data_IF_138934117093
#
_entry.id   IF_138934117093
#
_cell.length_a   1.000
_cell.length_b   1.000
_cell.length_c   1.000
_cell.angle_alpha   90.00
_cell.angle_beta   90.00
_cell.angle_gamma   90.00
#
_symmetry.space_group_name_H-M   'P 1'
#
loop_
_entity.id
_entity.type
_entity.pdbx_description
1 polymer ?
#
# COMPACT_ATOMS: atom_id res chain seq x y z
N UNK A 1 11.35 32.54 18.93
CA UNK A 1 12.09 31.94 20.31
C UNK A 1 10.84 31.73 21.23
N UNK A 2 9.93 30.27 21.35
CA UNK A 2 9.25 30.50 22.33
C UNK A 2 9.58 29.79 23.94
N UNK A 3 9.65 30.87 24.34
CA UNK A 3 9.58 30.66 25.95
C UNK A 3 9.10 29.26 26.76
N UNK A 4 10.29 28.47 27.01
CA UNK A 4 9.78 27.76 27.29
C UNK A 4 9.29 27.85 29.09
N UNK A 5 7.92 28.05 29.49
CA UNK A 5 7.77 28.14 30.94
C UNK A 5 8.14 26.92 32.18
N UNK A 6 8.43 26.31 31.86
CA UNK A 6 9.28 24.97 32.29
C UNK A 6 10.60 24.38 32.57
N UNK A 7 11.18 25.82 32.33
CA UNK A 7 12.65 25.81 32.71
C UNK A 7 13.00 24.80 34.76
N UNK A 8 13.18 24.06 34.52
CA UNK A 8 13.31 23.69 36.07
C UNK A 8 14.70 24.77 36.29
N UNK A 9 15.02 25.49 37.12
CA UNK A 9 16.03 26.35 37.38
C UNK A 9 17.36 25.17 37.67
N UNK A 10 17.15 24.38 38.27
CA UNK A 10 18.37 23.88 38.83
C UNK A 10 18.47 22.87 37.76
N UNK A 11 18.58 22.78 36.25
CA UNK A 11 19.13 21.68 35.07
C UNK A 11 20.31 22.35 34.45
N UNK A 12 21.33 21.78 34.97
CA UNK A 12 22.33 22.05 34.32
C UNK A 12 22.47 22.02 32.44
N UNK A 13 22.53 22.92 31.67
CA UNK A 13 22.05 23.09 30.53
C UNK A 13 23.32 22.59 29.50
N UNK A 14 24.73 23.07 30.26
CA UNK A 14 25.43 22.10 29.99
C UNK A 14 25.84 20.85 30.45
N UNK A 15 25.22 20.41 31.25
CA UNK A 15 25.68 18.59 31.41
C UNK A 15 24.79 18.17 30.63
N UNK A 16 23.55 18.97 30.27
CA UNK A 16 22.70 17.94 29.50
C UNK A 16 23.21 18.05 27.64
N UNK A 17 23.83 18.94 27.49
CA UNK A 17 24.61 18.88 26.29
C UNK A 17 25.19 17.85 26.50
N UNK A 18 26.19 17.32 27.02
CA UNK A 18 27.10 16.51 26.95
C UNK A 18 26.24 15.17 27.08
N UNK A 19 25.59 15.00 26.80
CA UNK A 19 24.68 13.60 27.30
C UNK A 19 24.50 13.38 25.76
N UNK A 20 25.45 12.58 25.48
CA UNK A 20 25.28 11.74 23.71
C UNK A 20 23.87 10.99 24.05
N UNK A 21 22.97 10.78 23.59
CA UNK A 21 22.00 9.43 23.42
C UNK A 21 23.18 8.55 22.94
N UNK A 22 23.57 7.29 23.53
CA UNK A 22 24.14 6.28 22.46
C UNK A 22 23.49 5.92 21.29
N UNK A 23 24.43 5.66 20.79
CA UNK A 23 23.83 5.67 19.16
C UNK A 23 23.39 4.26 19.03
N UNK A 24 21.96 4.46 19.69
CA UNK A 24 21.36 3.25 18.82
C UNK A 24 20.83 2.43 17.39
N UNK A 25 22.45 2.41 16.99
CA UNK A 25 22.03 1.36 15.35
C UNK A 25 21.48 0.24 15.62
N UNK A 26 20.16 0.28 15.51
CA UNK A 26 19.56 -1.30 15.50
C UNK A 26 19.41 -1.47 14.08
N UNK A 27 20.84 -2.47 14.18
CA UNK A 27 20.67 -3.27 12.59
C UNK A 27 19.45 -3.61 12.26
N UNK A 28 18.40 -3.00 11.39
CA UNK A 28 17.31 -4.01 11.22
C UNK A 28 17.50 -4.67 10.00
N UNK A 29 17.48 -6.36 10.82
CA UNK A 29 17.54 -7.33 10.34
C UNK A 29 16.59 -7.56 9.38
N UNK A 30 16.76 -8.14 8.12
CA UNK A 30 15.62 -8.55 7.29
C UNK A 30 14.93 -9.22 7.74
N UNK A 31 14.98 -10.27 9.18
CA UNK A 31 14.28 -11.11 9.54
C UNK A 31 13.01 -10.08 10.74
N UNK A 32 13.46 -8.61 10.69
CA UNK A 32 12.28 -7.25 10.96
C UNK A 32 11.55 -6.78 10.03
N UNK A 33 11.68 -7.19 8.46
CA UNK A 33 10.58 -6.91 7.63
C UNK A 33 9.66 -7.78 7.31
N UNK A 34 8.15 -7.40 7.00
CA UNK A 34 7.64 -8.20 6.86
C UNK A 34 7.57 -8.39 5.33
N UNK A 35 6.70 -10.00 4.44
CA UNK A 35 6.90 -10.35 3.76
C UNK A 35 5.69 -9.94 2.87
N UNK A 36 5.76 -10.17 1.38
CA UNK A 36 4.03 -9.47 1.08
C UNK A 36 3.21 -10.47 1.47
N UNK A 37 3.06 -11.34 1.43
CA UNK A 37 2.42 -12.56 2.33
C UNK A 37 1.39 -11.45 3.86
N UNK A 38 2.62 -11.21 4.38
CA UNK A 38 2.30 -10.94 6.00
C UNK A 38 1.77 -9.23 5.66
N UNK A 39 1.96 -8.39 4.38
CA UNK A 39 1.70 -7.24 3.99
C UNK A 39 -0.04 -7.57 3.08
N UNK A 40 -0.03 -8.85 2.60
CA UNK A 40 -1.31 -9.26 1.88
C UNK A 40 -2.23 -9.13 3.39
N UNK A 41 -2.17 -10.36 4.41
CA UNK A 41 -2.64 -10.61 5.27
C UNK A 41 -3.44 -9.11 5.85
N UNK A 42 -2.47 -8.56 6.64
CA UNK A 42 -2.63 -7.17 6.90
C UNK A 42 -3.62 -6.14 6.47
N UNK A 43 -3.71 -6.31 5.21
CA UNK A 43 -4.95 -5.25 4.30
C UNK A 43 -6.30 -6.32 3.98
N UNK A 44 -6.07 -7.07 4.19
CA UNK A 44 -7.23 -8.75 4.06
C UNK A 44 -8.22 -8.57 5.18
N UNK A 45 -7.19 -8.18 6.48
CA UNK A 45 -7.75 -8.46 7.87
C UNK A 45 -8.71 -7.41 8.29
N UNK A 46 -8.09 -6.16 7.33
CA UNK A 46 -9.36 -4.63 7.38
C UNK A 46 -10.72 -4.73 7.46
N UNK A 47 -11.36 -4.70 8.76
CA UNK A 47 -13.04 -4.65 8.26
C UNK A 47 -13.64 -3.55 7.71
N UNK A 48 -13.14 -2.71 7.23
CA UNK A 48 -13.60 -1.41 6.65
C UNK A 48 -12.68 -0.95 5.79
N UNK A 49 -13.13 -0.19 4.72
CA UNK A 49 -12.41 0.25 3.61
C UNK A 49 -11.19 1.56 4.14
N UNK A 50 -11.68 2.56 5.16
CA UNK A 50 -10.84 3.06 5.47
C UNK A 50 -9.32 2.55 5.92
N UNK A 51 -9.57 1.72 6.82
CA UNK A 51 -8.45 0.91 7.47
C UNK A 51 -8.14 0.22 6.24
N UNK A 52 -8.38 -0.84 5.58
CA UNK A 52 -7.91 -1.02 4.21
C UNK A 52 -7.21 -0.31 3.19
N UNK A 53 -7.92 0.79 2.90
CA UNK A 53 -6.82 2.00 2.40
C UNK A 53 -6.01 2.59 3.12
N UNK A 54 -5.91 2.65 4.42
CA UNK A 54 -4.55 3.34 5.31
C UNK A 54 -3.74 2.18 4.92
N UNK A 55 -4.10 0.99 5.64
CA UNK A 55 -2.79 0.16 5.56
C UNK A 55 -2.12 0.61 3.99
N UNK A 56 -3.20 -0.23 3.00
CA UNK A 56 -2.64 -0.15 1.89
C UNK A 56 -1.91 1.19 1.35
N UNK A 57 -1.91 2.06 1.74
CA UNK A 57 -1.65 3.36 1.60
C UNK A 57 0.02 3.62 1.98
N UNK A 58 -0.78 3.26 3.46
CA UNK A 58 1.10 3.02 4.47
C UNK A 58 1.80 2.72 3.93
N UNK A 59 1.56 1.37 3.45
CA UNK A 59 2.90 0.48 2.97
C UNK A 59 3.36 0.87 1.53
N UNK A 60 2.28 0.90 0.93
CA UNK A 60 2.93 1.61 -0.81
C UNK A 60 3.99 2.99 -1.56
N UNK A 61 3.30 4.24 -0.11
CA UNK A 61 3.80 5.20 -0.02
C UNK A 61 4.69 5.42 0.67
N UNK A 62 5.22 4.43 1.00
CA UNK A 62 6.32 4.34 2.35
C UNK A 62 6.49 6.00 3.07
N UNK A 63 5.16 6.57 3.29
CA UNK A 63 4.41 7.27 3.88
C UNK A 63 5.01 7.10 5.66
N UNK A 64 5.39 8.58 6.58
CA UNK A 64 5.43 8.28 8.01
C UNK A 64 4.53 8.15 8.23
N UNK A 65 3.53 8.05 9.02
CA UNK A 65 2.15 7.82 9.54
C UNK A 65 1.64 9.12 10.32
N UNK A 66 2.49 10.18 10.61
CA UNK A 66 2.13 11.27 10.56
C UNK A 66 1.74 12.28 9.76
N UNK A 67 2.56 11.81 8.52
CA UNK A 67 2.19 12.40 7.32
C UNK A 67 0.93 11.93 6.32
N UNK A 68 0.75 10.54 6.65
CA UNK A 68 -0.09 10.06 5.90
C UNK A 68 -1.86 10.71 6.71
N UNK A 69 -1.17 10.58 8.43
CA UNK A 69 -2.51 10.51 9.01
C UNK A 69 -3.11 12.45 9.06
N UNK A 70 -2.76 13.10 8.37
CA UNK A 70 -3.15 14.49 8.43
C UNK A 70 -3.61 14.92 7.01
N UNK A 71 -3.33 13.92 6.42
CA UNK A 71 -3.41 14.21 4.90
C UNK A 71 -4.81 14.55 4.20
N UNK A 72 -4.71 15.34 3.27
CA UNK A 72 -6.50 15.96 3.28
C UNK A 72 -6.33 15.38 1.39
N UNK A 73 -8.07 15.71 1.14
CA UNK A 73 -8.05 14.88 -0.27
C UNK A 73 -7.47 16.05 -1.29
N UNK A 74 -7.27 17.33 -0.97
CA UNK A 74 -6.64 17.76 -1.87
C UNK A 74 -4.97 17.87 -2.31
N UNK A 75 -4.66 17.31 -1.56
CA UNK A 75 -3.28 16.41 -1.92
C UNK A 75 -2.88 15.06 -1.94
N UNK A 76 -4.11 14.70 -2.81
CA UNK A 76 -4.64 13.53 -4.01
C UNK A 76 -5.05 13.62 -4.98
N UNK A 77 -3.89 13.63 -5.92
CA UNK A 77 -4.20 13.53 -7.93
C UNK A 77 -4.55 12.12 -7.88
N UNK A 78 -5.67 12.07 -8.69
CA UNK A 78 -6.11 10.85 -9.31
C UNK A 78 -5.65 10.76 -10.60
N UNK A 79 -5.04 9.96 -11.69
CA UNK A 79 -4.71 10.14 -12.63
C UNK A 79 -5.47 8.90 -13.57
N UNK A 80 -5.56 8.83 -14.69
CA UNK A 80 -6.12 7.97 -15.37
C UNK A 80 -5.59 6.51 -14.59
N UNK A 81 -4.27 6.17 -14.40
CA UNK A 81 -3.64 4.94 -13.58
C UNK A 81 -3.55 4.60 -12.39
N UNK A 82 -3.03 5.84 -12.08
CA UNK A 82 -2.83 6.02 -10.67
C UNK A 82 -3.04 7.19 -9.78
N UNK A 83 -2.86 7.36 -8.80
CA UNK A 83 -2.87 8.54 -7.80
C UNK A 83 -1.52 8.76 -7.68
N UNK A 84 -1.65 10.57 -7.26
CA UNK A 84 -0.12 11.18 -6.66
C UNK A 84 -0.48 11.67 -5.48
N UNK A 85 0.22 11.52 -4.41
CA UNK A 85 0.52 11.87 -2.86
C UNK A 85 1.37 13.04 -2.87
N UNK A 86 0.78 13.99 -2.64
CA UNK A 86 1.53 15.87 -1.74
C UNK A 86 1.63 15.54 -0.78
N UNK A 87 3.00 14.88 -0.38
CA UNK A 87 3.07 15.46 1.27
C UNK A 87 3.86 16.57 1.25
N UNK A 88 2.85 17.56 2.63
CA UNK A 88 3.16 19.06 2.78
C UNK A 88 4.55 19.01 3.41
N UNK A 89 5.45 20.07 3.39
CA UNK A 89 6.77 20.75 3.67
C UNK A 89 6.84 20.44 5.57
N UNK A 90 5.54 20.81 5.94
CA UNK A 90 5.29 20.87 7.61
C UNK A 90 5.34 19.89 8.43
N UNK A 91 5.59 18.88 7.16
CA UNK A 91 5.87 17.32 8.15
C UNK A 91 7.54 16.77 7.55
N UNK A 92 7.76 17.22 7.06
CA UNK A 92 9.54 17.49 6.19
C UNK A 92 9.46 18.05 5.28
N UNK A 93 10.11 16.85 3.99
CA UNK A 93 10.09 17.83 2.59
C UNK A 93 9.12 17.39 1.61
N UNK A 94 8.50 18.42 0.78
CA UNK A 94 7.50 17.67 0.17
C UNK A 94 7.78 16.86 -1.18
N UNK A 95 6.82 15.72 -1.07
CA UNK A 95 7.34 14.91 -1.77
C UNK A 95 5.60 14.56 -2.93
N UNK A 96 6.49 14.00 -4.44
CA UNK A 96 4.93 13.51 -4.91
C UNK A 96 5.64 11.96 -5.43
N UNK A 97 4.52 10.93 -4.41
CA UNK A 97 4.69 9.88 -4.26
C UNK A 97 3.64 9.24 -5.33
N UNK A 98 3.91 8.87 -6.24
CA UNK A 98 3.10 7.66 -7.14
C UNK A 98 2.67 6.32 -6.54
N UNK A 99 1.38 6.12 -6.31
CA UNK A 99 0.73 5.08 -5.57
C UNK A 99 -0.02 4.04 -6.96
N UNK A 100 0.15 2.86 -6.71
CA UNK A 100 -0.35 2.26 -8.14
C UNK A 100 -1.14 1.14 -7.59
N UNK A 101 -0.98 0.24 -6.43
CA UNK A 101 -1.60 -0.54 -5.74
C UNK A 101 -2.62 -0.62 -4.88
N UNK A 102 -2.79 0.53 -4.07
CA UNK A 102 -3.56 1.41 -3.35
C UNK A 102 -4.60 2.39 -3.63
N UNK A 103 -4.56 2.26 -5.33
CA UNK A 103 -5.66 2.99 -6.09
C UNK A 103 -6.93 2.72 -5.77
N UNK A 104 -7.41 1.26 -5.88
CA UNK A 104 -8.35 0.65 -5.62
C UNK A 104 -9.01 0.81 -4.60
N UNK A 105 -8.36 0.50 -3.58
CA UNK A 105 -8.59 0.74 -2.10
C UNK A 105 -9.08 2.39 -1.52
N UNK A 106 -8.36 2.99 -2.36
CA UNK A 106 -8.79 4.83 -1.93
C UNK A 106 -9.61 5.25 -3.32
N UNK A 107 -9.91 4.70 -3.79
CA UNK A 107 -11.09 4.77 -4.27
C UNK A 107 -12.43 4.24 -3.70
N UNK A 108 -12.47 3.31 -3.25
CA UNK A 108 -13.65 2.40 -2.35
C UNK A 108 -13.28 3.33 -1.16
N UNK A 109 -12.62 3.25 -0.71
CA UNK A 109 -12.56 4.15 0.07
C UNK A 109 -13.37 5.73 0.11
N UNK A 110 -13.08 6.28 -1.11
CA UNK A 110 -13.65 7.91 -1.32
C UNK A 110 -14.97 7.65 -1.56
N UNK A 111 -15.66 6.21 -2.26
CA UNK A 111 -16.82 6.02 -2.71
C UNK A 111 -17.73 5.85 -1.61
N UNK A 112 -16.74 5.36 -0.33
CA UNK A 112 -17.78 5.01 1.21
C UNK A 112 -17.37 6.02 2.21
N UNK A 113 -16.89 7.19 1.96
CA UNK A 113 -16.98 8.46 2.38
C UNK A 113 -17.86 8.69 3.44
N UNK A 114 -17.70 8.86 4.76
CA UNK A 114 -18.77 9.15 5.71
C UNK A 114 -19.62 10.48 5.43
N UNK A 115 -20.96 10.04 5.26
CA UNK A 115 -21.95 11.73 4.51
C UNK A 115 -21.37 11.96 3.21
N UNK A 116 -20.99 10.87 2.33
CA UNK A 116 -21.33 11.11 0.93
C UNK A 116 -19.59 11.27 0.25
N UNK A 117 -19.58 12.00 -1.20
CA UNK A 117 -18.39 12.37 -1.40
C UNK A 117 -17.91 13.71 -1.03
N UNK A 118 -16.37 13.65 -0.34
CA UNK A 118 -15.69 14.41 0.53
C UNK A 118 -15.20 15.53 -0.57
N UNK A 119 -15.42 16.72 0.67
CA UNK A 119 -14.76 17.99 0.49
C UNK A 119 -13.30 17.97 0.06
N UNK A 120 -12.52 18.95 -0.96
CA UNK A 120 -11.09 18.46 -1.50
C UNK A 120 -10.05 19.72 0.52
N UNK A 121 -11.15 20.09 1.50
CA UNK A 121 -10.28 20.08 2.57
C UNK A 121 -10.33 19.04 3.61
N UNK A 122 -10.89 18.17 3.05
CA UNK A 122 -11.89 17.46 4.40
C UNK A 122 -10.36 16.47 4.16
N UNK A 123 -9.93 15.57 5.84
CA UNK A 123 -9.36 15.23 5.86
C UNK A 123 -9.40 13.37 5.37
N UNK A 124 -8.48 12.51 4.46
CA UNK A 124 -8.69 11.38 4.42
C UNK A 124 -9.09 10.43 4.98
N UNK A 125 -8.29 10.14 6.27
CA UNK A 125 -8.82 9.53 6.87
C UNK A 125 -9.46 10.46 8.64
N UNK A 126 -10.81 9.37 8.65
CA UNK A 126 -11.73 10.41 9.58
C UNK A 126 -12.43 9.01 10.57
N UNK A 127 -12.64 9.25 11.45
CA UNK A 127 -13.67 8.48 12.24
C UNK A 127 -15.03 8.07 11.66
N UNK A 128 -15.42 7.03 11.10
CA UNK A 128 -16.48 6.58 11.05
C UNK A 128 -17.87 6.97 11.06
N UNK A 129 -18.35 7.60 12.55
CA UNK A 129 -19.45 8.29 12.69
C UNK A 129 -19.04 9.64 12.66
N UNK A 130 -18.38 10.33 13.63
CA UNK A 130 -18.19 11.13 13.97
C UNK A 130 -17.74 11.98 12.45
N UNK A 131 -16.64 11.76 11.59
CA UNK A 131 -16.14 12.68 10.86
C UNK A 131 -14.69 13.61 11.40
N UNK A 132 -15.01 13.43 12.36
CA UNK A 132 -13.94 13.99 12.65
C UNK A 132 -12.10 13.19 12.59
N UNK A 133 -10.92 13.92 12.19
CA UNK A 133 -10.13 13.66 11.78
C UNK A 133 -9.23 12.79 12.96
N UNK A 134 -8.89 11.30 12.79
CA UNK A 134 -8.34 10.36 13.63
C UNK A 134 -7.32 10.80 14.47
N UNK A 135 -6.96 10.85 15.55
CA UNK A 135 -6.02 11.16 16.23
C UNK A 135 -4.89 10.29 16.16
N UNK A 136 -3.52 10.64 16.05
CA UNK A 136 -2.01 9.41 16.17
C UNK A 136 -2.14 8.31 16.63
N UNK A 137 -2.64 8.36 17.81
CA UNK A 137 -2.81 7.20 18.87
C UNK A 137 -3.74 6.22 18.28
N UNK A 138 -4.98 6.45 18.03
CA UNK A 138 -5.93 5.29 17.19
C UNK A 138 -5.38 4.65 16.00
N UNK A 139 -4.00 5.23 14.95
CA UNK A 139 -3.81 4.57 14.10
C UNK A 139 -3.01 3.52 14.92
N UNK A 140 -2.27 3.93 15.85
CA UNK A 140 -1.42 2.81 16.64
C UNK A 140 -2.18 1.59 17.07
N UNK A 141 -3.59 1.78 17.88
CA UNK A 141 -4.45 0.77 18.17
C UNK A 141 -4.78 -0.04 16.90
N UNK A 142 -5.03 0.44 15.71
CA UNK A 142 -5.91 -0.51 14.40
C UNK A 142 -4.49 -0.94 13.87
N UNK A 143 -3.25 0.03 13.80
CA UNK A 143 -2.42 -1.56 13.24
C UNK A 143 -1.81 -2.67 14.28
N UNK A 144 -2.13 -2.35 15.63
CA UNK A 144 -1.73 -3.56 16.74
C UNK A 144 -2.65 -4.05 16.69
N UNK A 145 -4.51 -3.84 16.48
CA UNK A 145 -5.31 -4.65 16.40
C UNK A 145 -5.19 -5.94 15.05
N UNK A 146 -4.98 -4.94 13.53
CA UNK A 146 -4.98 -5.81 12.19
C UNK A 146 -3.57 -6.79 12.34
N UNK A 147 -2.45 -6.50 12.83
CA UNK A 147 -1.49 -7.42 13.02
C UNK A 147 -1.37 -8.64 14.01
N UNK A 148 -2.51 -8.40 15.00
CA UNK A 148 -2.65 -9.61 15.65
C UNK A 148 -3.63 -10.28 14.58
N UNK A 149 -5.20 -9.72 14.28
CA UNK A 149 -5.62 -10.62 13.28
C UNK A 149 -5.18 -11.24 12.08
N UNK A 150 -4.38 -10.66 11.41
CA UNK A 150 -2.96 -10.91 10.23
C UNK A 150 -2.41 -12.13 10.86
N UNK A 151 -2.51 -12.94 12.43
CA UNK A 151 -1.76 -13.83 12.98
C UNK A 151 0.24 -12.99 12.60
N UNK A 152 0.62 -11.96 12.70
CA UNK A 152 2.15 -11.47 12.47
C UNK A 152 2.89 -11.27 14.19
N UNK A 153 3.27 -11.86 14.19
CA UNK A 153 4.39 -12.29 15.63
C UNK A 153 5.51 -11.04 15.41
N UNK A 154 6.11 -11.02 14.47
CA UNK A 154 6.97 -9.68 14.47
C UNK A 154 6.46 -8.60 15.12
N UNK A 155 7.93 -8.11 15.05
CA UNK A 155 7.59 -6.78 16.20
C UNK A 155 6.91 -5.79 15.25
N UNK A 156 5.89 -5.55 15.40
CA UNK A 156 5.41 -4.69 14.40
C UNK A 156 4.98 -3.20 15.04
N UNK A 157 5.15 -2.22 14.38
CA UNK A 157 5.08 -0.45 14.54
C UNK A 157 5.11 0.02 12.82
N UNK A 158 4.22 0.95 13.20
CA UNK A 158 3.96 1.99 11.86
C UNK A 158 5.37 2.05 10.71
N UNK A 159 6.63 2.21 11.40
CA UNK A 159 7.83 2.49 11.14
C UNK A 159 7.93 0.67 10.32
N UNK A 160 7.67 0.14 10.76
CA UNK A 160 7.65 -1.14 10.05
C UNK A 160 7.39 -1.52 8.78
N UNK A 161 5.94 -0.89 8.10
CA UNK A 161 5.68 -1.08 6.73
C UNK A 161 6.42 -0.18 6.14
N UNK A 162 6.70 0.84 6.41
CA UNK A 162 7.62 2.08 5.71
C UNK A 162 9.08 1.15 5.77
N UNK A 163 9.62 0.16 6.07
CA UNK A 163 10.84 0.09 6.27
C UNK A 163 10.81 -1.40 5.41
N UNK A 164 9.79 -2.24 5.58
CA UNK A 164 9.34 -3.48 4.67
C UNK A 164 9.36 -2.40 3.35
N UNK A 165 8.62 -1.31 2.81
CA UNK A 165 8.21 -1.30 1.37
C UNK A 165 9.47 -0.63 0.42
N UNK A 166 10.51 0.05 1.67
CA UNK A 166 12.12 0.27 1.00
C UNK A 166 13.01 -0.67 1.20
N UNK A 167 12.68 -1.48 1.98
CA UNK A 167 13.52 -2.92 1.46
C UNK A 167 13.24 -3.75 0.46
N UNK A 168 11.78 -3.62 0.19
CA UNK A 168 11.15 -4.51 -1.05
C UNK A 168 11.38 -3.49 -2.58
N UNK A 169 11.82 -1.88 -2.15
CA UNK A 169 11.82 -1.48 -3.97
C UNK A 169 13.30 -1.74 -3.96
N UNK A 170 13.61 -1.96 -3.01
CA UNK A 170 15.56 -2.09 -3.37
C UNK A 170 15.36 -3.70 -3.74
N UNK A 171 15.44 -4.50 -3.21
CA UNK A 171 14.83 -6.70 -3.96
C UNK A 171 14.31 -5.76 -5.18
N UNK A 172 13.29 -4.70 -5.68
CA UNK A 172 12.54 -4.86 -6.84
C UNK A 172 13.60 -4.43 -7.80
N UNK A 173 14.58 -3.86 -7.38
CA UNK A 173 16.22 -2.95 -8.28
C UNK A 173 15.62 -1.87 -8.49
N UNK A 174 14.53 -0.92 -7.99
CA UNK A 174 14.20 0.64 -8.14
C UNK A 174 15.58 1.43 -7.69
N UNK A 175 15.82 2.37 -8.44
CA UNK A 175 17.09 3.25 -8.38
C UNK A 175 17.26 3.69 -6.88
N UNK A 176 18.00 4.05 -6.36
CA UNK A 176 18.51 4.43 -4.68
C UNK A 176 18.27 5.98 -5.14
N UNK A 177 17.94 6.94 -6.43
CA UNK A 177 17.80 8.36 -6.46
C UNK A 177 16.11 8.27 -6.29
N UNK A 178 16.06 7.41 -6.96
CA UNK A 178 14.09 7.23 -6.70
C UNK A 178 13.76 7.13 -5.48
N UNK A 179 14.22 6.47 -4.72
CA UNK A 179 13.97 5.50 -3.60
C UNK A 179 13.88 6.65 -2.64
N UNK A 180 15.10 7.84 -2.73
CA UNK A 180 15.54 8.89 -1.90
C UNK A 180 14.30 9.81 -1.77
N UNK A 181 14.33 10.11 -2.97
CA UNK A 181 12.91 11.14 -3.51
C UNK A 181 11.84 10.53 -2.91
N UNK A 182 10.98 9.64 -3.02
CA UNK A 182 10.07 8.96 -2.56
C UNK A 182 10.21 8.71 -0.83
N UNK A 183 10.90 8.38 -0.17
CA UNK A 183 10.82 8.31 0.96
C UNK A 183 11.43 9.08 1.70
N UNK A 184 11.97 10.03 1.15
CA UNK A 184 13.10 11.30 1.68
C UNK A 184 12.16 12.41 1.47
N UNK A 185 12.26 12.31 0.07
CA UNK A 185 12.32 13.84 -0.88
C UNK A 185 13.63 14.54 -1.16
N UNK A 186 14.63 14.05 -0.87
CA UNK A 186 16.06 14.44 -0.74
C UNK A 186 17.04 13.11 -1.63
N UNK A 187 17.85 13.80 -2.35
CA UNK A 187 19.11 13.16 -3.34
C UNK A 187 19.90 13.08 -2.09
N UNK A 188 20.12 13.69 -1.10
CA UNK A 188 21.30 13.83 -0.46
C UNK A 188 20.89 13.31 0.95
N UNK A 189 19.74 12.66 1.44
CA UNK A 189 19.59 11.82 2.37
C UNK A 189 20.76 10.50 2.80
N UNK A 190 21.04 10.30 3.58
CA UNK A 190 21.84 9.10 3.72
C UNK A 190 21.39 8.12 4.52
N UNK A 191 19.74 7.72 4.91
CA UNK A 191 19.11 7.29 5.73
C UNK A 191 19.08 5.66 4.60
N UNK A 192 19.35 5.71 3.23
CA UNK A 192 19.00 4.44 2.86
C UNK A 192 20.86 3.61 3.34
N UNK A 193 21.93 4.07 3.46
CA UNK A 193 22.69 3.47 4.24
C UNK A 193 21.99 2.61 4.94
N UNK A 194 21.41 2.64 5.84
CA UNK A 194 20.28 2.03 7.01
C UNK A 194 19.58 0.78 6.32
N UNK A 195 19.26 0.63 4.92
CA UNK A 195 18.68 -0.80 4.23
C UNK A 195 20.09 -1.27 2.90
N UNK A 196 20.72 -0.58 3.15
CA UNK A 196 22.15 -1.22 2.12
C UNK A 196 22.49 -2.69 2.37
N UNK A 197 21.91 -3.50 2.90
CA UNK A 197 22.21 -4.78 2.85
C UNK A 197 22.74 -5.62 1.89
N UNK A 198 23.49 -4.94 1.02
CA UNK A 198 23.61 -5.48 0.07
C UNK A 198 24.91 -6.53 -0.31
N UNK A 199 24.54 -7.70 -0.30
CA UNK A 199 24.87 -9.07 -0.55
C UNK A 199 25.99 -9.02 -1.27
N UNK A 200 27.03 -9.64 -1.14
CA UNK A 200 28.36 -10.06 -3.17
C UNK A 200 27.38 -10.36 -4.23
N UNK A 201 26.36 -11.64 -3.17
CA UNK A 201 25.29 -12.21 -4.45
C UNK A 201 24.89 -10.86 -5.07
N UNK A 202 24.46 -9.81 -4.45
CA UNK A 202 23.36 -9.08 -4.87
C UNK A 202 24.09 -8.39 -6.13
N UNK A 203 25.30 -8.13 -5.09
CA UNK A 203 25.89 -7.11 -6.60
C UNK A 203 26.46 -8.28 -7.79
N UNK A 204 26.86 -9.32 -7.80
CA UNK A 204 27.15 -10.99 -8.74
C UNK A 204 25.60 -10.52 -9.82
N UNK A 205 24.36 -10.48 -8.74
CA UNK A 205 23.19 -11.19 -9.94
C UNK A 205 22.80 -9.65 -10.81
N UNK A 206 23.28 -8.64 -9.80
CA UNK A 206 23.57 -6.88 -10.84
C UNK A 206 24.35 -7.50 -12.30
N UNK A 207 25.43 -7.55 -12.35
CA UNK A 207 26.17 -8.12 -13.39
C UNK A 207 25.38 -9.10 -14.16
N UNK A 208 24.70 -10.11 -13.76
CA UNK A 208 24.52 -11.35 -14.51
C UNK A 208 23.64 -10.91 -15.42
N UNK A 209 22.52 -10.07 -14.62
CA UNK A 209 21.47 -9.20 -15.44
C UNK A 209 21.83 -8.33 -17.13
N UNK A 210 22.89 -7.19 -16.48
CA UNK A 210 23.39 -6.84 -17.38
C UNK A 210 24.46 -7.59 -18.59
N UNK A 211 24.85 -8.87 -18.03
CA UNK A 211 25.07 -9.69 -19.30
C UNK A 211 24.17 -10.27 -19.87
N UNK A 212 23.31 -10.12 -19.50
CA UNK A 212 22.20 -11.42 -20.16
C UNK A 212 21.79 -12.69 -19.44
N UNK A 213 23.02 -13.19 -18.76
CA UNK A 213 23.42 -14.33 -18.05
C UNK A 213 22.15 -14.35 -16.82
N UNK A 214 21.28 -15.49 -17.27
CA UNK A 214 19.95 -16.29 -16.00
C UNK A 214 21.09 -16.92 -15.08
N UNK A 215 21.21 -16.48 -13.76
CA UNK A 215 21.69 -17.40 -12.69
C UNK A 215 20.73 -19.13 -12.84
N UNK A 216 21.29 -19.97 -12.28
CA UNK A 216 20.58 -21.57 -12.64
C UNK A 216 19.51 -21.23 -11.11
N UNK A 217 19.69 -20.44 -10.44
CA UNK A 217 19.50 -20.56 -9.09
C UNK A 217 18.12 -19.49 -8.63
N UNK A 218 17.42 -18.92 -9.62
CA UNK A 218 16.38 -17.86 -9.10
C UNK A 218 15.46 -19.10 -9.50
N UNK A 219 14.78 -19.33 -7.92
CA UNK A 219 13.65 -18.98 -8.06
C UNK A 219 12.72 -17.96 -7.26
N UNK A 220 12.34 -17.09 -8.35
CA UNK A 220 11.41 -15.96 -8.22
C UNK A 220 10.71 -16.17 -7.01
N UNK A 221 10.64 -15.80 -6.68
CA UNK A 221 10.13 -15.14 -5.14
C UNK A 221 9.96 -13.69 -5.50
N UNK A 222 9.26 -13.29 -6.18
CA UNK A 222 9.41 -11.33 -6.05
C UNK A 222 9.02 -11.37 -4.83
N UNK A 223 9.55 -10.82 -3.71
CA UNK A 223 8.60 -10.26 -2.57
C UNK A 223 8.26 -9.13 -2.77
N UNK A 224 8.26 -8.47 -3.63
CA UNK A 224 7.43 -7.05 -3.68
C UNK A 224 5.80 -7.09 -4.65
N UNK A 225 4.50 -6.71 -3.20
CA UNK A 225 3.25 -5.99 -4.00
C UNK A 225 3.75 -4.85 -5.70
N UNK A 226 3.74 -5.26 -6.65
CA UNK A 226 3.89 -4.45 -7.49
C UNK A 226 2.65 -4.49 -8.57
N UNK A 227 1.86 -3.50 -8.51
CA UNK A 227 0.87 -3.30 -9.73
C UNK A 227 1.44 -4.09 -11.00
N UNK A 228 0.14 -4.79 -11.48
CA UNK A 228 0.31 -5.78 -12.44
C UNK A 228 -0.70 -4.84 -13.66
N UNK A 229 -0.88 -4.94 -15.16
CA UNK A 229 -1.29 -4.51 -15.80
C UNK A 229 -2.21 -5.77 -16.78
N UNK A 230 -3.36 -5.41 -16.60
CA UNK A 230 -4.13 -6.48 -17.68
C UNK A 230 -3.80 -6.84 -18.90
N UNK A 231 -3.83 -7.89 -19.05
CA UNK A 231 -3.36 -8.67 -20.26
C UNK A 231 -4.56 -7.85 -21.88
N UNK A 232 -5.39 -7.58 -21.08
CA UNK A 232 -6.76 -7.02 -22.34
C UNK A 232 -6.94 -5.57 -22.45
N UNK A 233 -7.30 -5.13 -21.18
CA UNK A 233 -7.70 -3.67 -21.57
C UNK A 233 -6.33 -2.83 -20.70
N UNK A 234 -5.26 -3.23 -20.40
CA UNK A 234 -3.85 -2.43 -20.39
C UNK A 234 -4.01 -1.42 -19.23
N UNK A 235 -4.97 -2.14 -18.25
CA UNK A 235 -5.37 -1.37 -16.84
C UNK A 235 -4.62 -1.85 -15.93
N UNK A 236 -3.83 -0.55 -15.10
CA UNK A 236 -3.16 -1.14 -13.57
C UNK A 236 -3.71 -1.77 -12.78
N UNK A 237 -3.93 -2.93 -12.08
CA UNK A 237 -4.32 -3.42 -11.49
C UNK A 237 -3.64 -4.26 -10.19
N UNK A 238 -4.34 -3.52 -8.86
CA UNK A 238 -3.39 -4.25 -7.79
C UNK A 238 -2.88 -5.45 -8.01
N UNK A 239 -1.62 -5.85 -7.25
CA UNK A 239 -1.29 -7.59 -7.21
C UNK A 239 -2.22 -8.17 -6.52
N UNK A 240 -2.59 -7.94 -5.37
CA UNK A 240 -3.74 -8.65 -4.87
C UNK A 240 -5.51 -8.76 -5.77
N UNK A 241 -4.99 -7.98 -6.57
CA UNK A 241 -6.83 -8.33 -7.62
C UNK A 241 -6.67 -9.43 -8.47
N UNK A 242 -7.59 -10.30 -7.83
CA UNK A 242 -8.00 -11.24 -8.96
C UNK A 242 -8.58 -11.28 -10.39
N UNK A 243 -9.25 -10.18 -10.69
CA UNK A 243 -9.89 -9.65 -11.84
C UNK A 243 -9.79 -8.26 -12.14
N UNK A 244 -9.58 -8.46 -13.17
CA UNK A 244 -9.36 -6.48 -13.57
C UNK A 244 -10.63 -5.73 -13.59
N UNK A 245 -10.67 -4.82 -12.39
CA UNK A 245 -11.58 -3.94 -11.75
C UNK A 245 -12.53 -2.87 -13.07
N UNK A 246 -11.19 -3.37 -14.56
CA UNK A 246 -12.16 -2.27 -15.68
C UNK A 246 -12.56 -3.15 -16.24
N UNK A 247 -12.34 -4.61 -16.99
CA UNK A 247 -12.61 -5.14 -17.58
C UNK A 247 -13.24 -6.52 -16.98
N UNK A 248 -13.05 -6.56 -16.11
CA UNK A 248 -13.52 -8.26 -15.38
C UNK A 248 -12.89 -9.10 -15.35
N UNK A 249 -11.55 -8.98 -16.76
CA UNK A 249 -11.35 -10.52 -16.66
C UNK A 249 -9.96 -10.61 -16.27
N UNK A 250 -9.80 -12.32 -15.97
CA UNK A 250 -8.81 -12.73 -14.55
C UNK A 250 -7.70 -12.19 -14.69
N UNK A 251 -6.95 -12.26 -13.65
CA UNK A 251 -5.32 -11.30 -14.18
C UNK A 251 -4.67 -12.42 -13.49
N UNK A 252 -4.93 -13.77 -12.78
CA UNK A 252 -3.98 -14.66 -12.60
C UNK A 252 -4.70 -16.14 -13.17
N UNK A 253 -3.87 -17.33 -13.23
CA UNK A 253 -4.57 -18.41 -14.00
C UNK A 253 -5.51 -19.16 -13.02
N UNK A 254 -5.17 -19.07 -11.54
CA UNK A 254 -6.33 -19.64 -10.83
C UNK A 254 -7.87 -18.83 -10.93
N UNK A 255 -7.72 -17.52 -11.00
CA UNK A 255 -9.35 -17.30 -11.79
C UNK A 255 -9.78 -17.14 -12.65
N UNK A 256 -8.86 -17.22 -13.45
CA UNK A 256 -9.35 -18.17 -15.33
C UNK A 256 -9.49 -19.66 -14.95
N UNK A 257 -9.14 -20.57 -14.26
CA UNK A 257 -9.74 -21.77 -14.16
C UNK A 257 -10.82 -21.49 -13.48
N UNK A 258 -11.04 -20.98 -12.20
CA UNK A 258 -12.24 -20.60 -11.78
C UNK A 258 -13.60 -20.60 -12.49
N UNK A 259 -13.09 -19.30 -13.43
CA UNK A 259 -14.01 -18.88 -14.40
C UNK A 259 -14.96 -19.87 -15.22
N UNK A 260 -13.42 -20.82 -15.60
CA UNK A 260 -14.07 -21.82 -16.85
C UNK A 260 -15.09 -23.24 -15.96
N UNK A 261 -14.60 -23.30 -14.42
CA UNK A 261 -15.50 -24.49 -13.86
C UNK A 261 -16.79 -24.02 -13.93
N UNK A 262 -16.43 -22.37 -13.29
CA UNK A 262 -18.10 -21.90 -13.40
C UNK A 262 -19.11 -22.10 -14.45
N UNK A 263 -18.09 -21.87 -16.03
CA UNK A 263 -18.96 -22.21 -16.88
C UNK A 263 -19.45 -23.45 -17.67
N UNK A 264 -18.32 -24.35 -17.35
CA UNK A 264 -18.55 -25.57 -17.38
C UNK A 264 -19.60 -26.13 -17.05
N UNK A 265 -20.30 -25.53 -15.50
CA UNK A 265 -21.16 -26.44 -14.54
C UNK A 265 -22.50 -25.56 -14.61
N UNK A 266 -22.24 -24.59 -15.37
CA UNK A 266 -23.52 -23.40 -15.53
C UNK A 266 -24.08 -24.42 -16.94
N UNK A 267 -23.00 -24.61 -18.32
CA UNK A 267 -23.28 -25.22 -19.54
C UNK A 267 -24.06 -26.76 -19.20
N UNK A 268 -23.62 -27.37 -18.25
CA UNK A 268 -24.14 -28.85 -17.62
C UNK A 268 -25.20 -28.80 -17.11
N UNK A 269 -25.33 -27.86 -16.16
CA UNK A 269 -26.75 -27.53 -15.78
C UNK A 269 -27.95 -26.96 -16.22
N UNK A 270 -28.13 -26.30 -17.26
CA UNK A 270 -28.78 -25.34 -18.18
C UNK A 270 -29.44 -25.85 -19.38
N UNK A 271 -30.13 -26.39 -19.58
CA UNK A 271 -30.17 -27.03 -20.93
C UNK A 271 -30.71 -25.97 -21.81
N UNK A 272 -30.05 -26.30 -23.30
CA UNK A 272 -30.53 -25.38 -24.63
C UNK A 272 -32.01 -24.92 -24.52
N UNK A 273 -32.57 -25.51 -24.32
CA UNK A 273 -34.50 -24.77 -23.22
C UNK A 273 -34.46 -24.23 -22.84
N UNK A 274 -33.62 -23.86 -21.19
CA UNK A 274 -33.52 -23.35 -20.58
C UNK A 274 -32.97 -22.03 -20.40
N UNK A 275 -31.97 -22.17 -21.33
CA UNK A 275 -31.42 -20.86 -22.28
C UNK A 275 -31.86 -19.54 -23.13
N UNK A 276 -33.01 -20.32 -23.52
CA UNK A 276 -33.65 -20.10 -25.03
C UNK A 276 -35.01 -19.19 -24.05
N UNK A 277 -35.47 -20.04 -23.35
CA UNK A 277 -36.45 -19.37 -21.91
C UNK A 277 -36.35 -18.30 -21.20
N UNK A 278 -35.07 -18.09 -20.59
CA UNK A 278 -34.37 -16.89 -19.83
C UNK A 278 -34.38 -15.84 -20.81
N UNK A 279 -33.17 -16.17 -22.10
CA UNK A 279 -33.32 -14.78 -22.95
C UNK A 279 -35.03 -14.39 -23.72
N UNK A 280 -35.49 -15.38 -23.29
CA UNK A 280 -37.22 -14.90 -23.94
C UNK A 280 -37.40 -13.69 -22.74
N UNK A 281 -37.14 -14.18 -21.71
CA UNK A 281 -37.76 -13.68 -20.48
C UNK A 281 -37.05 -12.11 -20.28
N UNK A 282 -35.77 -12.44 -20.48
CA UNK A 282 -34.99 -11.07 -20.55
C UNK A 282 -35.33 -10.08 -21.68
N UNK A 283 -36.15 -10.46 -22.17
CA UNK A 283 -36.82 -9.45 -23.96
C UNK A 283 -37.91 -8.63 -23.46
N UNK A 284 -38.78 -10.03 -23.04
CA UNK A 284 -39.85 -9.38 -22.11
C UNK A 284 -39.60 -8.11 -21.27
N UNK A 285 -39.11 -8.04 -20.18
CA UNK A 285 -38.46 -7.43 -19.23
C UNK A 285 -37.83 -6.33 -20.09
N UNK A 286 -36.84 -6.05 -21.06
CA UNK A 286 -37.01 -4.92 -21.22
C UNK A 286 -38.09 -4.65 -22.01
N UNK A 287 -38.61 -4.85 -22.90
CA UNK A 287 -39.77 -4.60 -23.61
C UNK A 287 -40.60 -3.61 -22.53
N UNK A 288 -40.94 -3.92 -21.39
CA UNK A 288 -41.56 -3.82 -20.02
C UNK A 288 -41.43 -2.26 -19.72
N UNK A 289 -40.07 -2.25 -19.74
CA UNK A 289 -39.31 -1.24 -18.82
C UNK A 289 -39.00 -1.57 -17.59
N UNK A 290 -39.22 -2.63 -17.34
CA UNK A 290 -38.70 -3.18 -16.07
C UNK A 290 -37.12 -4.03 -15.81
N UNK A 291 -35.93 -3.58 -16.59
CA UNK A 291 -34.70 -3.26 -16.87
C UNK A 291 -33.93 -2.23 -17.65
#
# INVERSE_FOLDING_TARGET
MAENHYANPNLNLAKLSKIKSPGYRSLKTAEMMLTADEVTRLIECADNPRDRCFVALLYESACRIGELGVMKWNQIKFTGINAILNTNEKTGCARFIPVFMAVEYLKAWHDSYPGGKPDPEDHVFVNLNSKEPLVYRTYGYMLADLAKKAEIEKHFSPHTLRHTRISHLLQAGYSESSIRLVAWGSLSSNMLANYAHITNSDVENEYYERLGITPIDKTEETNSLEARQCNYCKTLCSPLSNFCHKCGQPLNQSSALAINEVQNFVESEFSNADEIRLKKLILEMKASGEL
#
